data_IF_331058865691
#
_entry.id   IF_331058865691
#
_cell.length_a   1.000
_cell.length_b   1.000
_cell.length_c   1.000
_cell.angle_alpha   90.00
_cell.angle_beta   90.00
_cell.angle_gamma   90.00
#
_symmetry.space_group_name_H-M   'P 1'
#
loop_
_entity.id
_entity.type
_entity.pdbx_description
1 polymer ?
#
# COMPACT_ATOMS: atom_id res chain seq x y z
N UNK A 1 11.24 -6.83 6.46
CA UNK A 1 10.23 -6.55 6.76
C UNK A 1 8.87 -6.54 4.97
N UNK A 2 8.30 -6.97 5.73
CA UNK A 2 7.14 -7.01 4.23
C UNK A 2 6.33 -5.76 3.66
N UNK A 3 5.68 -5.79 2.49
CA UNK A 3 4.93 -4.72 1.88
C UNK A 3 4.03 -4.46 2.74
N UNK A 4 2.91 -4.97 3.23
CA UNK A 4 2.09 -4.51 4.18
C UNK A 4 2.39 -4.07 5.59
N UNK A 5 3.63 -4.52 6.16
CA UNK A 5 4.18 -3.98 7.12
C UNK A 5 4.97 -2.83 7.15
N UNK A 6 5.18 -2.15 5.91
CA UNK A 6 5.70 -1.04 5.74
C UNK A 6 4.40 -0.12 5.29
N UNK A 7 3.44 -0.46 4.40
CA UNK A 7 2.46 0.20 4.30
C UNK A 7 1.52 0.29 5.73
N UNK A 8 1.35 -0.31 6.57
CA UNK A 8 0.64 -0.14 8.13
C UNK A 8 1.85 0.68 8.69
N UNK A 9 2.99 0.97 8.78
CA UNK A 9 3.61 1.39 9.55
C UNK A 9 4.24 3.03 9.33
N UNK A 10 4.02 3.13 7.34
CA UNK A 10 3.69 4.64 7.16
C UNK A 10 2.69 5.18 7.19
N UNK A 11 1.33 4.50 7.69
CA UNK A 11 -0.09 4.73 7.38
C UNK A 11 -0.35 5.08 8.89
N UNK A 12 0.24 4.23 9.44
CA UNK A 12 -0.03 4.33 11.33
C UNK A 12 1.29 5.73 11.94
N UNK A 13 2.17 6.34 10.95
CA UNK A 13 2.54 7.29 11.42
C UNK A 13 2.21 8.58 12.16
N UNK A 14 2.05 9.10 13.49
CA UNK A 14 1.39 10.22 13.90
C UNK A 14 2.58 11.15 14.39
N UNK A 15 1.92 12.40 13.59
CA UNK A 15 3.04 13.57 14.01
C UNK A 15 2.07 14.69 13.17
N UNK A 16 2.62 15.87 13.98
CA UNK A 16 1.42 16.84 13.34
C UNK A 16 1.68 17.52 12.01
N UNK A 17 2.66 16.91 11.77
CA UNK A 17 2.89 17.84 9.82
C UNK A 17 3.13 16.62 9.05
N UNK A 18 2.54 15.69 9.42
CA UNK A 18 2.57 14.01 8.63
C UNK A 18 1.38 13.46 8.56
N UNK A 19 0.88 13.91 7.20
CA UNK A 19 -0.50 13.03 6.80
C UNK A 19 -0.49 11.82 5.59
N UNK A 20 -1.22 10.83 6.36
CA UNK A 20 -0.88 9.23 5.20
C UNK A 20 -2.43 9.10 4.77
N UNK A 21 -2.52 8.41 3.88
CA UNK A 21 -3.90 8.23 3.41
C UNK A 21 -3.85 6.78 2.41
N UNK A 22 -4.34 6.00 2.40
CA UNK A 22 -3.94 4.54 1.76
C UNK A 22 -4.98 4.30 0.67
N UNK A 23 -4.86 4.34 -0.60
CA UNK A 23 -5.58 3.80 -1.64
C UNK A 23 -5.61 2.49 -1.88
N UNK A 24 -6.27 1.49 -1.43
CA UNK A 24 -6.10 -0.27 -0.97
C UNK A 24 -7.37 -0.46 -2.27
N UNK A 25 -6.77 -1.24 -3.38
CA UNK A 25 -7.37 -2.03 -4.53
C UNK A 25 -7.41 -3.53 -3.96
N UNK A 26 -7.77 -3.62 -2.89
CA UNK A 26 -8.14 -4.54 -2.45
C UNK A 26 -10.38 -4.98 -2.77
N UNK A 27 -9.98 -6.19 -3.37
CA UNK A 27 -11.52 -6.48 -4.27
C UNK A 27 -12.34 -5.45 -4.94
N UNK A 28 -11.35 -4.55 -5.55
CA UNK A 28 -11.49 -2.97 -6.42
C UNK A 28 -11.99 -3.38 -7.53
N UNK A 29 -13.01 -3.50 -7.92
CA UNK A 29 -13.48 -3.37 -9.41
C UNK A 29 -12.69 -2.81 -10.50
N UNK A 30 -11.73 -3.42 -10.85
CA UNK A 30 -11.13 -3.05 -11.85
C UNK A 30 -11.59 -2.16 -13.32
N UNK A 31 -12.46 -3.04 -13.98
CA UNK A 31 -12.82 -2.65 -14.79
C UNK A 31 -13.69 -0.95 -14.87
N UNK A 32 -13.82 -0.54 -13.62
CA UNK A 32 -14.27 0.84 -12.91
C UNK A 32 -13.05 2.07 -13.90
N UNK A 33 -11.77 1.52 -13.51
CA UNK A 33 -10.75 2.18 -14.28
C UNK A 33 -10.28 2.06 -15.45
N UNK A 34 -10.54 0.86 -16.04
CA UNK A 34 -10.56 1.09 -17.45
C UNK A 34 -11.61 1.89 -18.45
N UNK A 35 -13.12 2.06 -17.96
CA UNK A 35 -14.11 2.88 -17.47
C UNK A 35 -13.71 4.55 -18.31
N UNK A 36 -12.44 4.90 -17.39
CA UNK A 36 -11.86 6.05 -17.16
C UNK A 36 -10.30 6.24 -17.53
N UNK A 37 -10.37 6.15 -18.98
CA UNK A 37 -9.52 6.58 -20.12
C UNK A 37 -9.34 8.06 -20.87
N UNK A 38 -8.85 8.53 -20.73
CA UNK A 38 -8.45 10.05 -21.40
C UNK A 38 -8.29 10.14 -22.77
N UNK A 39 -9.30 9.82 -23.84
CA UNK A 39 -8.71 9.67 -25.21
C UNK A 39 -8.02 10.72 -25.60
N UNK A 40 -7.69 11.61 -25.41
CA UNK A 40 -6.64 12.63 -25.73
C UNK A 40 -5.15 12.14 -25.65
N UNK A 41 -4.85 10.99 -25.01
CA UNK A 41 -3.85 10.04 -24.77
C UNK A 41 -3.78 9.25 -25.35
N UNK A 42 -2.94 8.42 -26.47
CA UNK A 42 -2.44 7.29 -26.74
C UNK A 42 -1.86 6.07 -25.67
N UNK A 43 -2.01 5.19 -25.91
CA UNK A 43 -1.61 4.05 -25.61
C UNK A 43 -0.02 3.70 -25.19
N UNK A 44 0.52 3.56 -23.76
CA UNK A 44 -0.28 2.78 -22.99
C UNK A 44 -0.60 4.48 -21.41
N UNK A 45 -0.61 5.49 -22.02
CA UNK A 45 -0.95 6.54 -21.25
C UNK A 45 -2.30 7.33 -20.68
N UNK A 46 -3.18 6.39 -21.27
CA UNK A 46 -4.93 6.94 -21.48
C UNK A 46 -5.38 6.95 -19.74
N UNK A 47 -4.53 6.61 -19.42
CA UNK A 47 -4.99 6.15 -17.35
C UNK A 47 -4.38 7.37 -16.67
N UNK A 48 -3.18 8.13 -17.37
CA UNK A 48 -2.25 9.18 -16.27
C UNK A 48 -3.77 9.98 -15.76
N UNK A 49 -4.35 10.33 -16.26
CA UNK A 49 -5.20 11.78 -15.68
C UNK A 49 -6.41 10.85 -14.61
N UNK A 50 -6.75 9.51 -14.78
CA UNK A 50 -7.14 9.27 -13.35
C UNK A 50 -6.40 8.61 -12.36
N UNK A 51 -4.99 8.24 -12.23
CA UNK A 51 -4.29 8.07 -11.35
C UNK A 51 -3.82 9.32 -10.84
N UNK A 52 -3.87 10.69 -11.81
CA UNK A 52 -3.45 12.26 -11.11
C UNK A 52 -4.72 12.09 -10.23
N UNK A 53 -5.91 12.47 -10.53
CA UNK A 53 -6.63 12.36 -10.10
C UNK A 53 -7.39 11.95 -8.61
N UNK A 54 -6.88 10.45 -8.74
CA UNK A 54 -6.79 9.61 -7.94
C UNK A 54 -6.06 9.81 -6.43
N UNK A 55 -5.02 10.67 -6.53
CA UNK A 55 -3.53 10.93 -5.93
C UNK A 55 -4.09 12.40 -5.45
N UNK A 56 -4.28 13.15 -6.11
CA UNK A 56 -4.55 14.33 -5.67
C UNK A 56 -6.40 14.46 -5.40
N UNK A 57 -7.24 13.83 -5.23
CA UNK A 57 -7.98 13.74 -4.14
C UNK A 57 -7.62 12.90 -2.95
N UNK A 58 -6.94 12.12 -2.70
CA UNK A 58 -6.47 11.66 -1.52
C UNK A 58 -5.49 12.80 -0.86
N UNK A 59 -4.38 13.54 -1.60
CA UNK A 59 -3.84 14.56 -0.72
C UNK A 59 -5.22 15.57 -0.43
N UNK A 60 -6.06 16.30 -0.59
CA UNK A 60 -6.88 17.04 -0.77
C UNK A 60 -8.06 16.55 0.71
N UNK A 61 -8.18 15.18 1.20
CA UNK A 61 -8.75 14.13 1.81
C UNK A 61 -7.71 14.41 3.09
N UNK A 62 -6.46 14.21 2.74
CA UNK A 62 -5.54 14.99 3.87
C UNK A 62 -5.15 16.11 4.73
N UNK A 63 -5.07 17.17 3.04
CA UNK A 63 -4.96 18.60 3.81
C UNK A 63 -6.74 19.05 4.70
N UNK A 64 -7.42 18.37 4.34
CA UNK A 64 -8.75 18.02 5.05
C UNK A 64 -8.35 18.22 6.16
N UNK A 65 -7.60 17.70 7.18
CA UNK A 65 -7.56 17.25 8.25
C UNK A 65 -5.85 17.97 9.16
N UNK A 66 -5.87 19.02 8.07
CA UNK A 66 -4.49 19.56 8.50
C UNK A 66 -5.03 21.39 8.81
N UNK A 67 -5.29 21.16 10.40
CA UNK A 67 -5.73 22.90 10.49
C UNK A 67 -4.96 23.85 10.32
N UNK A 68 -3.85 23.69 9.65
CA UNK A 68 -2.56 24.90 9.98
C UNK A 68 -3.46 25.63 8.02
N UNK A 69 -3.92 25.23 7.67
CA UNK A 69 -4.23 25.18 6.22
C UNK A 69 -5.17 26.61 6.23
N UNK A 70 -5.32 27.27 5.05
CA UNK A 70 -6.49 28.39 5.18
C UNK A 70 -7.58 27.78 5.25
N UNK A 71 -8.58 28.94 5.79
CA UNK A 71 -9.75 28.48 6.57
C UNK A 71 -11.01 28.08 5.23
N UNK A 72 -10.76 28.95 4.49
CA UNK A 72 -11.74 29.15 3.33
C UNK A 72 -11.85 27.71 2.50
N UNK A 73 -10.32 27.51 2.08
CA UNK A 73 -9.71 25.73 1.98
C UNK A 73 -10.52 25.21 2.62
N UNK A 74 -10.03 24.95 3.95
CA UNK A 74 -10.82 24.15 5.30
C UNK A 74 -12.37 23.57 5.01
N UNK A 75 -12.76 24.91 4.92
CA UNK A 75 -14.31 24.61 5.01
C UNK A 75 -14.40 23.71 3.66
N UNK A 76 -14.09 24.39 2.68
CA UNK A 76 -14.60 23.37 1.14
C UNK A 76 -14.04 21.90 1.54
N UNK A 77 -12.91 22.17 1.70
CA UNK A 77 -12.46 20.67 1.79
C UNK A 77 -13.51 19.54 3.05
N UNK A 78 -13.72 20.44 4.04
CA UNK A 78 -14.43 19.54 4.50
C UNK A 78 -15.81 19.08 4.55
N UNK A 79 -16.68 20.34 3.35
CA UNK A 79 -17.53 19.89 3.01
C UNK A 79 -17.85 18.74 1.79
N UNK A 80 -16.58 18.77 1.16
CA UNK A 80 -16.24 17.15 0.34
C UNK A 80 -15.68 15.82 1.12
N UNK A 81 -15.18 16.37 2.16
CA UNK A 81 -14.47 14.90 2.25
C UNK A 81 -15.03 14.90 4.00
N UNK A 82 -15.33 15.53 5.32
CA UNK A 82 -15.60 15.27 6.35
C UNK A 82 -17.22 14.49 6.37
N UNK A 83 -17.56 14.46 5.42
CA UNK A 83 -19.44 13.33 5.26
C UNK A 83 -19.03 12.25 4.22
N UNK A 84 -17.55 11.65 4.72
CA UNK A 84 -16.93 10.53 3.84
C UNK A 84 -16.97 9.26 4.95
N UNK A 85 -18.03 8.47 5.33
CA UNK A 85 -17.73 7.38 6.25
C UNK A 85 -17.57 6.13 5.49
N UNK A 86 -17.13 6.11 4.22
CA UNK A 86 -17.28 5.58 3.18
C UNK A 86 -15.46 5.21 3.34
N UNK A 87 -15.01 4.42 3.40
CA UNK A 87 -13.40 4.15 3.35
C UNK A 87 -13.16 3.82 1.90
N UNK A 88 -13.89 2.72 1.35
CA UNK A 88 -13.68 1.74 0.17
C UNK A 88 -13.38 2.26 -0.87
N UNK A 89 -12.54 2.24 -1.50
CA UNK A 89 -11.82 2.53 -3.12
C UNK A 89 -12.58 2.58 -3.67
N UNK A 90 -12.98 1.33 -4.17
CA UNK A 90 -14.35 0.87 -5.10
C UNK A 90 -15.91 2.01 -4.94
N UNK A 91 -15.89 2.08 -4.03
CA UNK A 91 -17.09 3.07 -3.61
C UNK A 91 -17.04 4.78 -3.70
N UNK A 92 -15.60 5.00 -3.70
CA UNK A 92 -14.96 6.62 -3.66
C UNK A 92 -14.90 7.00 -5.26
N UNK A 93 -14.35 6.15 -5.84
CA UNK A 93 -13.79 6.26 -7.33
C UNK A 93 -15.09 7.10 -8.17
N UNK A 94 -15.85 6.13 -7.89
CA UNK A 94 -17.89 6.63 -8.99
C UNK A 94 -18.10 8.01 -8.40
N UNK A 95 -18.03 8.45 -6.70
CA UNK A 95 -18.51 9.50 -6.30
C UNK A 95 -17.23 10.61 -7.33
N UNK A 96 -15.88 10.27 -6.82
CA UNK A 96 -15.01 11.56 -7.42
C UNK A 96 -15.01 11.61 -8.83
N UNK A 97 -15.56 10.94 -9.40
CA UNK A 97 -16.06 11.07 -11.22
C UNK A 97 -17.34 11.76 -11.16
N UNK A 98 -18.30 11.76 -10.09
CA UNK A 98 -19.46 12.57 -10.90
C UNK A 98 -19.39 13.82 -10.91
N UNK A 99 -20.34 14.40 -11.79
CA UNK A 99 -20.41 15.47 -12.57
C UNK A 99 -19.79 16.79 -11.31
N UNK A 100 -21.47 16.70 -10.22
CA UNK A 100 -20.91 17.49 -8.97
C UNK A 100 -20.07 17.67 -8.09
N UNK A 101 -19.04 16.66 -8.20
CA UNK A 101 -18.06 16.19 -7.31
C UNK A 101 -16.93 17.44 -7.10
N UNK A 102 -16.87 18.30 -6.14
CA UNK A 102 -15.25 19.15 -5.78
C UNK A 102 -16.00 20.36 -6.36
N UNK A 103 -17.21 20.42 -6.13
CA UNK A 103 -17.71 22.46 -7.01
C UNK A 103 -17.49 23.31 -6.15
N UNK A 104 -17.58 22.80 -4.55
CA UNK A 104 -16.69 23.71 -3.12
C UNK A 104 -15.39 23.67 -3.44
N UNK A 105 -14.83 22.87 -3.57
CA UNK A 105 -13.21 23.37 -4.18
C UNK A 105 -12.24 23.61 -5.43
N UNK A 106 -13.46 24.06 -6.22
CA UNK A 106 -13.38 24.37 -7.33
C UNK A 106 -13.61 25.62 -7.57
N UNK A 107 -14.43 26.62 -6.41
CA UNK A 107 -15.00 27.38 -6.22
C UNK A 107 -13.41 28.31 -5.25
N UNK A 108 -12.67 27.91 -4.73
CA UNK A 108 -11.18 27.83 -4.63
C UNK A 108 -10.43 28.19 -5.66
N UNK A 109 -10.35 26.87 -6.34
CA UNK A 109 -9.58 27.29 -7.38
C UNK A 109 -10.00 28.35 -8.50
N UNK A 110 -11.00 28.70 -8.61
CA UNK A 110 -11.54 29.54 -9.83
C UNK A 110 -10.74 30.87 -9.03
N UNK A 111 -10.75 31.21 -8.28
CA UNK A 111 -10.12 32.52 -7.88
C UNK A 111 -8.62 32.67 -8.03
N UNK A 112 -8.04 31.39 -8.96
CA UNK A 112 -6.41 31.16 -8.87
C UNK A 112 -6.63 31.37 -10.71
N UNK A 113 -7.33 30.48 -11.35
CA UNK A 113 -7.06 30.91 -12.92
C UNK A 113 -8.27 31.54 -13.50
N UNK A 114 -8.80 32.76 -13.11
CA UNK A 114 -10.10 33.18 -13.31
C UNK A 114 -10.59 32.67 -14.33
N UNK A 115 -11.11 31.44 -14.30
CA UNK A 115 -12.23 30.50 -15.20
C UNK A 115 -13.87 30.61 -14.89
N UNK A 116 -13.90 31.43 -15.53
CA UNK A 116 -15.39 31.41 -15.63
C UNK A 116 -16.50 30.38 -16.31
N UNK A 117 -16.12 29.33 -15.92
CA UNK A 117 -16.58 27.66 -16.33
C UNK A 117 -17.84 27.44 -15.55
N UNK A 118 -18.64 27.43 -16.65
CA UNK A 118 -19.93 26.42 -15.52
C UNK A 118 -19.32 25.65 -14.88
N UNK A 119 -19.68 25.26 -13.46
CA UNK A 119 -18.82 24.67 -12.27
C UNK A 119 -19.57 23.49 -13.16
N UNK A 120 -20.86 22.54 -13.00
CA UNK A 120 -21.73 21.82 -13.89
C UNK A 120 -20.93 21.15 -14.86
N UNK A 121 -20.57 21.45 -15.83
CA UNK A 121 -19.97 21.03 -17.09
C UNK A 121 -18.49 20.86 -16.97
N UNK A 122 -17.68 20.93 -15.93
CA UNK A 122 -16.32 20.42 -15.94
C UNK A 122 -16.15 18.84 -15.67
N UNK A 123 -15.48 18.38 -16.87
CA UNK A 123 -14.99 17.16 -16.44
C UNK A 123 -14.20 16.42 -15.54
N UNK A 124 -14.14 15.09 -15.29
CA UNK A 124 -13.22 14.88 -14.17
C UNK A 124 -11.75 14.89 -14.20
N UNK A 125 -11.63 15.25 -15.79
CA UNK A 125 -10.06 15.12 -16.47
C UNK A 125 -9.62 16.76 -16.12
N UNK A 126 -10.45 17.44 -16.45
CA UNK A 126 -10.07 18.96 -16.13
C UNK A 126 -10.26 19.34 -14.65
N UNK A 127 -10.71 18.07 -13.57
CA UNK A 127 -10.70 18.63 -12.43
C UNK A 127 -9.57 18.02 -11.54
N UNK A 128 -8.92 17.31 -12.62
CA UNK A 128 -7.81 16.89 -12.33
C UNK A 128 -5.97 17.91 -12.16
N UNK A 129 -6.57 18.94 -12.96
CA UNK A 129 -5.58 19.81 -13.11
C UNK A 129 -6.16 21.02 -12.01
N UNK A 130 -7.62 21.56 -12.33
CA UNK A 130 -7.94 22.20 -10.93
C UNK A 130 -7.36 21.45 -9.49
N UNK A 131 -7.27 20.37 -9.46
CA UNK A 131 -7.08 20.28 -8.21
C UNK A 131 -5.37 20.18 -7.92
N UNK A 132 -4.59 19.85 -9.17
CA UNK A 132 -2.78 20.39 -8.84
C UNK A 132 -2.98 21.20 -8.66
N UNK A 133 -3.66 23.13 -8.78
CA UNK A 133 -3.62 23.95 -8.55
C UNK A 133 -3.83 24.31 -7.19
N UNK A 134 -4.73 23.66 -7.03
CA UNK A 134 -5.22 24.18 -5.31
C UNK A 134 -4.38 23.02 -4.45
N UNK A 135 -3.77 22.28 -5.05
CA UNK A 135 -2.72 21.84 -4.02
C UNK A 135 -1.25 22.37 -4.22
N UNK A 136 -0.99 22.99 -5.72
CA UNK A 136 0.44 23.89 -5.20
C UNK A 136 -0.07 25.06 -4.60
N UNK A 137 -1.19 25.72 -4.89
CA UNK A 137 -1.22 27.15 -4.20
C UNK A 137 -1.74 26.94 -2.46
N UNK A 138 -2.17 26.11 -1.70
CA UNK A 138 -2.40 25.99 -0.59
C UNK A 138 -1.93 25.09 0.25
N UNK A 139 -1.37 23.96 -0.41
CA UNK A 139 -0.56 22.97 0.47
C UNK A 139 0.93 23.53 1.18
N UNK A 140 0.64 22.88 2.51
CA UNK A 140 2.08 23.13 3.22
C UNK A 140 2.88 22.87 3.05
N UNK A 141 3.80 22.78 3.76
CA UNK A 141 5.65 21.93 3.42
C UNK A 141 5.16 20.51 4.30
N UNK A 142 4.35 20.19 5.03
CA UNK A 142 3.59 18.79 5.57
C UNK A 142 4.02 17.80 4.33
N UNK A 143 4.41 16.55 5.53
CA UNK A 143 4.42 15.42 4.44
C UNK A 143 3.25 14.67 4.17
N UNK A 144 2.91 14.73 2.77
CA UNK A 144 1.46 14.11 2.41
C UNK A 144 1.72 12.47 1.65
N UNK A 145 1.84 11.53 2.45
CA UNK A 145 2.38 10.14 2.41
C UNK A 145 0.69 9.20 1.30
N UNK A 146 0.75 8.86 0.15
CA UNK A 146 -0.07 7.99 -0.70
C UNK A 146 0.33 6.69 -1.04
N UNK A 147 -0.65 6.18 -0.23
CA UNK A 147 -0.18 4.61 -0.27
C UNK A 147 -1.10 3.94 -0.93
N UNK A 148 -0.39 3.30 -1.80
CA UNK A 148 -0.79 2.61 -3.40
C UNK A 148 -0.75 1.40 -3.24
N UNK A 149 -1.77 0.51 -2.42
CA UNK A 149 -1.17 -0.98 -2.35
C UNK A 149 -2.29 -1.63 -3.15
N UNK A 150 -2.14 -3.57 -2.96
CA UNK A 150 -2.90 -4.15 -3.51
C UNK A 150 -3.40 -4.33 -4.63
N UNK A 151 -2.70 -3.49 -5.46
CA UNK A 151 -2.42 -3.30 -7.27
C UNK A 151 -2.85 -4.95 -7.67
N UNK A 152 -2.24 -6.00 -7.24
CA UNK A 152 -2.43 -7.18 -7.56
C UNK A 152 -2.93 -8.01 -7.31
N UNK A 153 -4.35 -7.91 -7.34
CA UNK A 153 -5.83 -8.05 -6.83
C UNK A 153 -6.51 -9.20 -8.04
N UNK A 154 -6.49 -8.13 -9.45
CA UNK A 154 -7.07 -8.56 -10.68
C UNK A 154 -5.97 -9.17 -11.21
N UNK A 155 -4.48 -9.11 -10.45
CA UNK A 155 -3.13 -10.30 -11.23
C UNK A 155 -4.06 -11.75 -11.55
N UNK A 156 -4.63 -12.49 -11.68
CA UNK A 156 -5.07 -13.63 -11.63
C UNK A 156 -5.88 -14.04 -12.92
N UNK A 157 -5.39 -14.67 -13.95
CA UNK A 157 -6.03 -15.16 -14.65
C UNK A 157 -7.05 -14.26 -15.75
N UNK A 158 -5.81 -13.64 -16.50
CA UNK A 158 -6.69 -12.54 -17.89
C UNK A 158 -7.30 -13.64 -18.94
N UNK A 159 -8.35 -13.64 -19.10
CA UNK A 159 -9.28 -13.97 -20.00
C UNK A 159 -8.31 -14.22 -21.44
N UNK A 160 -7.88 -13.41 -21.59
CA UNK A 160 -7.15 -13.04 -22.90
C UNK A 160 -6.05 -11.72 -22.64
N UNK A 161 -5.16 -11.94 -24.24
CA UNK A 161 -4.09 -10.73 -24.31
C UNK A 161 -4.72 -9.50 -24.12
N UNK A 162 -5.72 -9.08 -24.64
CA UNK A 162 -6.16 -7.60 -24.47
C UNK A 162 -6.49 -6.85 -23.16
N UNK A 163 -7.16 -7.93 -21.97
CA UNK A 163 -6.88 -7.55 -20.90
C UNK A 163 -5.72 -7.66 -20.16
N UNK A 164 -4.85 -8.56 -20.21
CA UNK A 164 -3.81 -8.61 -19.53
C UNK A 164 -2.80 -6.91 -19.97
N UNK A 165 -3.02 -6.92 -21.14
CA UNK A 165 -2.74 -5.52 -22.11
C UNK A 165 -2.98 -4.40 -21.33
N UNK A 166 -4.36 -4.21 -21.07
CA UNK A 166 -5.23 -3.35 -20.21
C UNK A 166 -4.72 -3.24 -19.38
N UNK A 167 -4.30 -3.43 -18.29
CA UNK A 167 -3.69 -4.14 -17.03
C UNK A 167 -2.23 -3.41 -17.00
N UNK A 168 -1.68 -3.85 -17.90
CA UNK A 168 -0.31 -3.62 -18.06
C UNK A 168 -0.33 -1.60 -17.94
N UNK A 169 -1.18 -1.29 -19.32
CA UNK A 169 -1.06 0.27 -19.58
C UNK A 169 -1.84 0.78 -18.48
N UNK A 170 -2.63 0.15 -17.66
CA UNK A 170 -2.96 0.95 -16.70
C UNK A 170 -2.02 1.27 -15.57
N UNK A 171 -1.63 0.17 -14.90
CA UNK A 171 -0.32 0.09 -14.24
C UNK A 171 1.05 1.21 -14.27
N UNK A 172 1.49 0.95 -15.78
CA UNK A 172 2.07 2.28 -16.73
C UNK A 172 1.88 3.33 -16.83
N UNK A 173 0.89 3.91 -17.02
CA UNK A 173 -0.44 5.14 -16.81
C UNK A 173 0.45 5.40 -14.93
N UNK A 174 0.09 4.70 -14.08
CA UNK A 174 0.34 4.94 -12.77
C UNK A 174 1.75 5.35 -12.28
N UNK A 175 2.51 4.40 -12.83
CA UNK A 175 4.15 5.36 -12.74
C UNK A 175 4.67 6.35 -13.16
N UNK A 176 3.60 6.70 -14.64
CA UNK A 176 3.89 7.68 -15.19
C UNK A 176 2.99 9.09 -14.13
N UNK A 177 2.14 8.94 -13.96
CA UNK A 177 1.34 9.98 -13.36
C UNK A 177 2.09 9.94 -11.85
N UNK A 178 2.98 9.31 -11.02
CA UNK A 178 3.54 9.24 -9.97
C UNK A 178 4.79 10.13 -9.79
N UNK A 179 5.27 9.70 -11.29
CA UNK A 179 6.47 11.00 -12.00
C UNK A 179 5.96 12.20 -12.35
N UNK A 180 5.24 12.34 -12.80
CA UNK A 180 4.76 13.51 -13.20
C UNK A 180 4.38 14.42 -11.98
N UNK A 181 3.38 13.97 -10.93
CA UNK A 181 3.34 14.73 -9.54
C UNK A 181 5.06 14.88 -9.32
N UNK A 182 5.45 14.16 -9.38
CA UNK A 182 6.91 14.25 -8.52
C UNK A 182 7.69 15.11 -9.17
N UNK A 183 7.59 15.76 -10.54
CA UNK A 183 8.08 16.47 -11.36
C UNK A 183 7.85 17.67 -11.42
N UNK A 184 6.08 17.72 -11.07
CA UNK A 184 5.44 19.32 -10.87
C UNK A 184 6.07 19.89 -9.63
N UNK A 185 5.73 19.16 -8.85
CA UNK A 185 5.57 19.75 -7.51
C UNK A 185 7.58 19.77 -6.90
N UNK A 186 8.50 19.73 -7.90
CA UNK A 186 9.70 18.94 -7.70
C UNK A 186 10.23 20.57 -7.01
N UNK A 187 10.00 21.49 -7.05
CA UNK A 187 10.55 23.05 -6.94
C UNK A 187 9.53 23.44 -5.51
N UNK A 188 8.75 23.07 -5.38
CA UNK A 188 7.81 23.25 -3.96
C UNK A 188 8.11 23.21 -3.12
N UNK A 189 7.99 23.51 -1.66
CA UNK A 189 8.47 23.22 -0.46
C UNK A 189 7.21 21.66 -0.18
N UNK A 190 6.53 21.59 -1.12
CA UNK A 190 5.13 20.72 -0.65
C UNK A 190 6.14 19.42 -0.72
N UNK A 191 5.63 18.41 0.38
CA UNK A 191 6.41 16.76 0.79
C UNK A 191 5.34 15.95 0.04
N UNK A 192 5.01 15.87 -1.46
CA UNK A 192 3.92 15.00 -1.92
C UNK A 192 4.97 13.90 -1.78
N UNK A 193 4.76 12.24 -1.32
CA UNK A 193 5.30 11.44 -1.16
C UNK A 193 4.46 9.61 -1.78
N UNK A 194 3.85 9.86 -2.97
CA UNK A 194 2.99 8.76 -3.38
C UNK A 194 4.21 7.13 -3.25
N UNK A 195 3.77 6.47 -2.83
CA UNK A 195 4.41 4.95 -2.72
C UNK A 195 3.85 3.94 -3.29
N UNK A 196 4.33 3.26 -4.07
CA UNK A 196 3.68 2.42 -5.02
C UNK A 196 3.59 1.04 -4.49
N UNK A 197 3.12 0.20 -3.88
CA UNK A 197 3.71 -1.47 -3.60
C UNK A 197 3.15 -2.06 -4.61
N UNK A 198 3.84 -2.48 -5.52
CA UNK A 198 3.75 -3.77 -6.57
C UNK A 198 4.73 -4.72 -6.22
N UNK A 199 3.64 -6.23 -6.83
CA UNK A 199 5.25 -7.50 -6.76
C UNK A 199 6.19 -7.44 -7.82
N UNK A 200 7.30 -7.78 -7.52
CA UNK A 200 8.07 -7.76 -8.52
C UNK A 200 7.92 -8.41 -9.83
N UNK A 201 7.13 -9.52 -10.07
CA UNK A 201 6.98 -10.40 -11.28
C UNK A 201 5.76 -9.44 -12.28
N UNK A 202 5.02 -8.71 -11.06
CA UNK A 202 3.95 -7.90 -12.44
C UNK A 202 4.92 -6.38 -12.42
N UNK A 203 5.99 -5.93 -11.97
CA UNK A 203 6.97 -4.58 -12.19
C UNK A 203 7.53 -5.47 -13.78
N UNK A 204 7.95 -6.51 -13.54
CA UNK A 204 9.32 -7.21 -14.46
C UNK A 204 8.67 -7.29 -15.90
N UNK A 205 6.60 -7.46 -16.13
CA UNK A 205 5.79 -7.22 -17.12
C UNK A 205 5.49 -6.32 -17.54
N UNK A 206 5.51 -5.19 -16.69
CA UNK A 206 6.10 -3.41 -17.70
C UNK A 206 6.95 -3.40 -18.18
N UNK A 207 6.66 -2.97 -19.32
CA UNK A 207 6.66 -2.45 -20.80
C UNK A 207 6.86 -0.94 -21.10
N UNK A 208 7.65 -0.26 -20.72
CA UNK A 208 8.19 1.66 -20.97
C UNK A 208 9.69 1.80 -21.11
N UNK A 209 9.92 2.85 -22.26
CA UNK A 209 11.34 3.14 -22.28
C UNK A 209 11.63 3.96 -21.21
N UNK A 210 10.93 3.97 -20.14
CA UNK A 210 11.03 5.09 -18.75
C UNK A 210 11.40 4.21 -17.58
N UNK A 211 11.58 2.91 -18.08
CA UNK A 211 11.05 1.98 -16.76
C UNK A 211 13.17 1.75 -16.16
N UNK A 212 13.68 2.30 -17.02
CA UNK A 212 15.40 2.56 -16.69
C UNK A 212 15.32 3.58 -15.07
N UNK A 213 14.83 4.85 -15.65
CA UNK A 213 14.32 5.96 -14.72
C UNK A 213 14.01 5.26 -13.60
N UNK A 214 12.97 4.72 -13.53
CA UNK A 214 11.96 4.49 -12.61
C UNK A 214 13.00 3.33 -11.48
N UNK A 215 13.73 2.31 -12.15
CA UNK A 215 14.64 1.72 -11.26
C UNK A 215 15.38 2.19 -10.42
N UNK A 216 15.71 3.61 -10.35
CA UNK A 216 16.44 4.21 -9.20
C UNK A 216 15.70 4.57 -8.06
N UNK A 217 14.25 4.76 -8.09
CA UNK A 217 13.47 4.92 -7.03
C UNK A 217 12.59 3.94 -6.72
N UNK A 218 12.94 2.61 -6.76
CA UNK A 218 12.52 1.12 -6.40
C UNK A 218 13.66 0.34 -4.84
N UNK A 219 12.59 0.21 -4.21
CA UNK A 219 13.01 -0.72 -2.93
C UNK A 219 12.47 -2.02 -2.79
N UNK A 220 13.65 -2.77 -3.02
CA UNK A 220 13.35 -4.00 -3.22
C UNK A 220 13.37 -4.84 -2.14
N UNK A 221 12.16 -5.27 -1.72
CA UNK A 221 11.78 -6.03 -0.36
C UNK A 221 11.87 -7.62 -0.65
N UNK A 222 13.26 -8.24 -0.24
CA UNK A 222 13.46 -9.73 -0.23
C UNK A 222 13.41 -9.77 0.85
N UNK A 223 13.13 -11.02 1.55
CA UNK A 223 13.08 -11.58 2.86
C UNK A 223 14.12 -12.98 2.32
N UNK A 224 15.37 -12.68 3.21
CA UNK A 224 16.54 -13.60 3.75
C UNK A 224 15.96 -15.14 4.81
N UNK A 225 16.87 -15.57 4.69
CA UNK A 225 17.12 -16.66 5.69
C UNK A 225 16.73 -16.39 7.16
N UNK A 226 17.98 -14.95 6.89
CA UNK A 226 18.47 -14.45 8.31
C UNK A 226 17.69 -13.48 8.55
N UNK A 227 16.70 -12.69 8.01
CA UNK A 227 15.71 -11.69 8.21
C UNK A 227 14.40 -12.87 8.56
N UNK A 228 14.51 -13.83 7.72
CA UNK A 228 13.04 -14.57 8.23
C UNK A 228 13.30 -15.09 9.69
N UNK A 229 14.33 -15.49 10.16
CA UNK A 229 14.96 -16.35 11.45
C UNK A 229 14.60 -15.27 12.20
N UNK A 230 15.47 -14.11 12.03
CA UNK A 230 15.31 -12.85 13.10
C UNK A 230 14.07 -12.17 13.17
N UNK A 231 13.24 -11.73 12.42
CA UNK A 231 11.44 -11.90 12.55
C UNK A 231 10.84 -12.93 13.21
N UNK A 232 11.08 -14.01 13.40
CA UNK A 232 10.70 -15.18 13.99
C UNK A 232 11.22 -15.22 15.82
N UNK A 233 12.30 -14.73 15.67
CA UNK A 233 12.83 -14.86 17.34
C UNK A 233 12.18 -13.60 17.68
N UNK A 234 12.25 -12.54 17.25
CA UNK A 234 11.55 -11.42 17.24
C UNK A 234 10.28 -11.20 17.57
N UNK A 235 9.36 -11.77 17.01
CA UNK A 235 7.89 -11.80 17.15
C UNK A 235 7.49 -13.58 18.38
N UNK A 236 8.16 -14.22 18.92
CA UNK A 236 8.45 -15.23 19.50
C UNK A 236 8.87 -14.58 21.15
N UNK A 237 9.71 -14.14 21.35
CA UNK A 237 10.41 -13.03 21.82
C UNK A 237 9.36 -12.00 22.85
N UNK A 238 8.24 -11.70 21.70
CA UNK A 238 7.28 -10.72 22.24
C UNK A 238 6.46 -11.57 22.53
N UNK A 239 6.06 -12.64 21.57
CA UNK A 239 4.99 -13.46 22.72
C UNK A 239 4.96 -14.18 23.84
N UNK A 240 6.15 -14.32 24.61
CA UNK A 240 6.98 -14.89 25.83
C UNK A 240 7.08 -14.08 26.73
N UNK A 241 6.27 -12.26 26.21
CA UNK A 241 6.47 -11.34 27.50
C UNK A 241 7.84 -11.29 28.13
N UNK A 242 8.77 -11.33 27.40
CA UNK A 242 9.94 -11.02 27.48
C UNK A 242 10.62 -12.17 28.29
N UNK A 243 10.36 -13.75 29.07
CA UNK A 243 10.81 -14.74 29.57
C UNK A 243 11.97 -14.93 28.88
N UNK A 244 12.06 -14.58 27.35
CA UNK A 244 13.46 -15.34 26.39
C UNK A 244 13.74 -14.02 26.15
N UNK A 245 15.35 -14.11 26.13
CA UNK A 245 15.92 -13.06 24.75
C UNK A 245 15.94 -13.68 23.50
N UNK A 246 16.27 -12.92 22.68
CA UNK A 246 16.23 -13.04 21.08
C UNK A 246 16.94 -14.08 20.66
N UNK A 247 18.28 -14.50 21.40
CA UNK A 247 19.26 -15.29 20.98
C UNK A 247 19.21 -16.20 21.67
N UNK A 248 18.39 -16.74 22.61
CA UNK A 248 17.57 -18.29 22.85
C UNK A 248 16.16 -18.75 22.73
N UNK A 249 15.52 -17.68 22.56
CA UNK A 249 14.23 -18.41 22.65
C UNK A 249 13.44 -19.12 21.40
N UNK A 250 14.44 -19.03 19.88
CA UNK A 250 14.72 -20.20 19.17
C UNK A 250 14.67 -22.06 19.48
N UNK A 251 15.61 -21.69 20.19
CA UNK A 251 16.48 -22.85 21.68
C UNK A 251 15.04 -23.84 22.42
N UNK A 252 14.51 -22.62 22.73
CA UNK A 252 13.45 -22.96 23.98
C UNK A 252 11.84 -23.38 23.68
N UNK A 253 12.00 -22.83 21.92
CA UNK A 253 10.57 -23.05 21.23
C UNK A 253 10.62 -24.47 20.73
N UNK A 254 12.20 -24.78 19.92
CA UNK A 254 12.31 -26.05 18.72
C UNK A 254 13.81 -26.39 19.56
N UNK A 255 13.76 -27.29 21.00
CA UNK A 255 14.50 -27.95 21.75
C UNK A 255 15.24 -28.75 21.20
N UNK A 256 14.95 -29.48 19.99
CA UNK A 256 15.38 -30.16 19.12
C UNK A 256 16.36 -29.20 17.98
N UNK A 257 17.60 -29.23 18.07
CA UNK A 257 17.93 -28.49 16.92
C UNK A 257 18.19 -29.15 15.07
N UNK A 258 17.78 -30.68 15.40
CA UNK A 258 17.47 -31.45 14.18
C UNK A 258 16.02 -31.99 14.23
N UNK A 259 15.69 -32.29 12.99
CA UNK A 259 14.55 -33.15 12.39
C UNK A 259 15.01 -34.29 11.82
N UNK A 260 14.91 -35.43 12.15
CA UNK A 260 15.40 -36.89 11.47
C UNK A 260 14.05 -37.31 10.78
N UNK A 261 15.06 -37.34 9.49
CA UNK A 261 13.85 -37.89 7.77
C UNK A 261 14.47 -39.26 7.45
N UNK A 262 13.57 -39.26 6.85
CA UNK A 262 13.70 -40.93 5.72
C UNK A 262 13.41 -42.14 6.63
N UNK A 263 12.97 -43.24 6.24
CA UNK A 263 12.99 -44.65 6.82
C UNK A 263 13.88 -45.05 7.78
N UNK A 264 15.01 -44.46 7.86
CA UNK A 264 15.91 -44.62 8.73
C UNK A 264 16.38 -43.81 9.41
N UNK A 265 15.91 -42.69 9.41
CA UNK A 265 16.17 -41.15 10.60
C UNK A 265 17.85 -41.01 10.07
N UNK A 266 18.74 -41.25 9.26
CA UNK A 266 19.83 -41.13 8.54
C UNK A 266 20.51 -39.79 8.33
N UNK A 267 19.11 -38.85 7.88
CA UNK A 267 18.89 -37.44 6.90
C UNK A 267 18.60 -36.75 7.98
N UNK A 268 19.20 -35.86 8.34
CA UNK A 268 19.22 -34.90 9.69
C UNK A 268 18.97 -33.41 9.16
N UNK A 269 18.51 -32.50 9.12
CA UNK A 269 18.68 -31.35 9.15
C UNK A 269 18.37 -30.28 9.98
N UNK A 270 18.39 -28.58 9.87
CA UNK A 270 18.02 -27.93 11.07
C UNK A 270 16.64 -27.95 11.19
N UNK A 271 16.13 -27.64 12.36
CA UNK A 271 14.65 -27.44 12.60
C UNK A 271 14.13 -26.00 11.65
N UNK A 272 14.98 -25.07 11.38
CA UNK A 272 14.81 -23.90 11.10
C UNK A 272 14.70 -24.32 9.35
N UNK A 273 15.28 -25.25 8.82
CA UNK A 273 15.53 -25.44 7.51
C UNK A 273 14.78 -26.28 7.35
N UNK A 274 13.77 -27.23 7.78
CA UNK A 274 12.88 -28.25 7.89
C UNK A 274 12.07 -27.42 8.12
N UNK A 275 11.06 -26.64 8.22
CA UNK A 275 10.29 -25.53 8.23
C UNK A 275 10.34 -24.83 7.10
N UNK A 276 11.71 -24.07 6.67
CA UNK A 276 11.54 -24.06 5.42
C UNK A 276 11.41 -24.45 4.37
N UNK A 277 11.15 -25.71 4.30
CA UNK A 277 10.82 -26.50 3.19
C UNK A 277 9.21 -26.32 2.64
N UNK A 278 8.67 -26.17 4.01
CA UNK A 278 7.15 -25.99 4.22
C UNK A 278 6.66 -24.71 3.47
N UNK A 279 7.37 -23.63 3.58
CA UNK A 279 6.72 -22.38 3.91
C UNK A 279 7.28 -21.55 2.76
N UNK A 280 8.06 -22.21 2.03
CA UNK A 280 8.08 -21.20 0.53
C UNK A 280 9.23 -20.01 0.78
N UNK A 281 9.75 -19.73 1.82
CA UNK A 281 9.99 -18.61 2.50
C UNK A 281 9.48 -17.33 2.59
N UNK A 282 7.89 -17.73 2.85
CA UNK A 282 6.95 -16.35 2.87
C UNK A 282 6.39 -16.45 4.65
N UNK A 283 7.09 -15.10 4.85
CA UNK A 283 7.11 -15.21 6.59
C UNK A 283 5.81 -15.53 7.41
N UNK A 284 4.71 -15.44 6.47
CA UNK A 284 3.05 -15.67 6.78
C UNK A 284 2.87 -17.53 6.94
N UNK A 285 3.34 -18.16 5.98
CA UNK A 285 2.91 -19.54 5.90
C UNK A 285 4.27 -19.75 7.29
N UNK A 286 5.33 -18.98 7.45
CA UNK A 286 6.19 -19.80 8.99
C UNK A 286 5.36 -19.02 10.15
N UNK A 287 4.58 -18.48 9.65
CA UNK A 287 3.75 -18.09 11.02
C UNK A 287 2.79 -18.97 11.17
N UNK A 288 2.06 -19.36 10.39
CA UNK A 288 1.19 -20.17 10.29
C UNK A 288 1.52 -21.46 10.82
N UNK A 289 2.78 -22.08 10.35
CA UNK A 289 3.17 -23.00 10.41
C UNK A 289 3.45 -23.80 11.88
N UNK A 290 4.05 -22.30 12.65
CA UNK A 290 4.87 -22.40 13.60
C UNK A 290 3.45 -22.62 15.13
N UNK A 291 2.06 -21.71 13.78
CA UNK A 291 0.84 -21.67 15.29
C UNK A 291 0.28 -23.16 15.04
N UNK A 292 0.64 -23.39 13.94
CA UNK A 292 -0.29 -24.97 13.79
C UNK A 292 0.34 -26.43 14.47
N UNK A 293 2.21 -25.93 14.92
CA UNK A 293 2.97 -26.91 15.81
C UNK A 293 1.99 -27.00 17.32
N UNK A 294 1.68 -24.98 17.72
CA UNK A 294 1.45 -25.18 18.98
C UNK A 294 0.34 -25.53 19.10
N UNK A 295 -0.49 -25.73 18.12
CA UNK A 295 -1.91 -26.60 18.38
C UNK A 295 -2.13 -27.59 18.93
N UNK A 296 -0.89 -28.05 17.64
CA UNK A 296 -1.00 -29.86 18.14
C UNK A 296 -0.22 -29.78 19.43
N UNK A 297 0.44 -29.89 19.94
CA UNK A 297 1.52 -29.77 20.62
C UNK A 297 0.92 -29.27 22.63
N UNK A 298 0.29 -28.71 21.61
CA UNK A 298 -1.16 -28.08 23.69
C UNK A 298 -2.00 -29.30 23.52
N UNK A 299 -2.71 -29.93 22.66
CA UNK A 299 -3.56 -31.01 22.51
C UNK A 299 -2.93 -32.05 23.34
N UNK A 300 -1.63 -32.59 22.80
CA UNK A 300 -1.10 -33.50 23.33
C UNK A 300 -0.28 -33.46 24.61
N UNK A 301 -0.57 -32.34 25.44
CA UNK A 301 -0.22 -32.06 27.01
C UNK A 301 0.74 -31.38 27.12
N UNK A 302 1.64 -30.35 26.04
CA UNK A 302 2.71 -30.59 26.48
C UNK A 302 3.02 -29.21 26.88
N UNK A 303 3.11 -28.56 28.10
CA UNK A 303 3.22 -27.46 28.39
C UNK A 303 3.71 -26.20 28.10
N UNK A 304 4.92 -26.45 27.46
CA UNK A 304 5.64 -25.98 26.46
C UNK A 304 5.80 -25.41 25.22
N UNK A 305 4.01 -25.56 24.76
CA UNK A 305 3.76 -25.26 24.06
C UNK A 305 2.91 -23.74 24.04
N UNK A 306 3.16 -23.39 25.27
CA UNK A 306 1.66 -22.00 25.46
C UNK A 306 2.62 -20.46 25.13
N UNK A 307 4.18 -20.71 24.87
CA UNK A 307 4.76 -19.80 24.35
C UNK A 307 4.36 -19.64 22.94
N UNK A 308 3.37 -20.44 22.43
CA UNK A 308 3.52 -20.63 20.69
C UNK A 308 2.32 -20.46 20.81
N UNK A 309 1.34 -20.51 20.68
CA UNK A 309 -0.05 -20.27 21.05
C UNK A 309 -0.78 -18.42 21.02
N UNK A 310 0.45 -17.94 21.38
CA UNK A 310 0.35 -16.74 21.76
C UNK A 310 0.63 -15.46 20.26
N UNK A 311 0.82 -16.38 19.06
CA UNK A 311 1.63 -16.08 17.85
C UNK A 311 0.47 -15.66 16.93
N UNK A 312 -0.88 -16.36 16.95
CA UNK A 312 -2.23 -16.09 16.47
C UNK A 312 -2.70 -15.02 17.37
N UNK A 313 -2.67 -14.61 18.78
CA UNK A 313 -3.09 -13.91 19.62
C UNK A 313 -2.43 -12.40 19.68
N UNK A 314 -1.45 -12.49 18.99
CA UNK A 314 -1.05 -10.90 18.58
C UNK A 314 -1.73 -10.10 18.03
N UNK A 315 -2.04 -9.19 18.43
CA UNK A 315 -3.23 -8.20 17.40
C UNK A 315 -2.51 -7.73 17.12
N UNK A 316 -2.51 -6.62 15.69
CA UNK A 316 -2.49 -6.56 14.52
C UNK A 316 -1.98 -4.73 14.43
N UNK A 317 -1.76 -4.86 16.36
CA UNK A 317 -0.82 -3.91 16.32
C UNK A 317 0.98 -4.19 16.46
N UNK A 318 1.60 -4.75 16.14
CA UNK A 318 2.82 -5.17 16.09
C UNK A 318 3.72 -6.12 14.75
N UNK A 319 3.51 -4.82 14.15
CA UNK A 319 3.88 -5.00 12.60
C UNK A 319 5.22 -4.10 12.69
N UNK A 320 6.54 -4.94 13.50
CA UNK A 320 7.95 -4.96 12.81
C UNK A 320 8.07 -5.90 12.12
#
# INVERSE_FOLDING_TARGET
MGKTAISEFLYNQSAENIFSERLSFKNFPFNLLYSLENNNYTSPNQYITIWKYLIYNAICKMMAKNNSLDSKLLNALNKVYSSQPIKALNKLVPRWTASGFGAEILGCGANIDGINKNIDNITWAEKADIFEDVIEQYADDSYYYILIDELDEDYRDFEDESQRKTYIYLLTSLFKAVQNIKAYFKDSTIKIRPIVFLRSDIYAFLKDSDKNKWSEYILNLTWTPEKLYEMLCYRLTVSSQGKYSKENIWKQVFPHKFVYMGNQGHNRMLTFDYITRSTHWRPRDYIHYISQCSKIALQKGNTRAIIMSIISLSPSGYCL
#
